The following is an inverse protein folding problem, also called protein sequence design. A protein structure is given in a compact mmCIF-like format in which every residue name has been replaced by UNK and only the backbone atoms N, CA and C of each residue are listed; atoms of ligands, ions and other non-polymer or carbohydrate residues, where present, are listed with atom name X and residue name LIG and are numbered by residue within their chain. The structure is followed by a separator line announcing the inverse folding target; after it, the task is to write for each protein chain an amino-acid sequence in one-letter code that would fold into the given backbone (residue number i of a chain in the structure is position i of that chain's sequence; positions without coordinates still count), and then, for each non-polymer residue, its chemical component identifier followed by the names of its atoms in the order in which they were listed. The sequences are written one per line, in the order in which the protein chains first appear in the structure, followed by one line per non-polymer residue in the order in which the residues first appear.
data_IF_477547845647
#
_entry.id   IF_477547845647
#
_cell.length_a   1.000
_cell.length_b   1.000
_cell.length_c   1.000
_cell.angle_alpha   90.00
_cell.angle_beta   90.00
_cell.angle_gamma   90.00
#
_symmetry.space_group_name_H-M   'P 1'
#
loop_
_entity.id
_entity.type
_entity.pdbx_description
1 polymer ?
#
# COMPACT_ATOMS: atom_id res chain seq x y z
N UNK A 1 -21.82 -27.75 -31.84
CA UNK A 1 -22.16 -26.41 -30.85
C UNK A 1 -21.38 -26.23 -30.05
N UNK A 2 -20.96 -25.36 -29.56
CA UNK A 2 -20.15 -24.25 -29.03
C UNK A 2 -19.30 -25.91 -27.97
N UNK A 3 -17.75 -24.99 -27.72
CA UNK A 3 -16.79 -25.34 -26.52
C UNK A 3 -16.90 -23.94 -25.48
N UNK A 4 -16.36 -24.26 -24.53
CA UNK A 4 -15.82 -23.14 -23.56
C UNK A 4 -17.29 -22.89 -22.55
N UNK A 5 -16.60 -22.93 -20.68
CA UNK A 5 -15.41 -22.83 -20.24
C UNK A 5 -15.56 -23.37 -18.80
N UNK A 6 -14.46 -23.53 -18.31
CA UNK A 6 -14.16 -24.13 -17.14
C UNK A 6 -14.81 -23.73 -15.80
N UNK A 7 -14.97 -24.51 -14.75
CA UNK A 7 -14.91 -24.53 -13.42
C UNK A 7 -14.35 -23.47 -12.61
N UNK A 8 -14.78 -22.49 -12.22
CA UNK A 8 -13.74 -21.64 -11.49
C UNK A 8 -13.13 -22.14 -10.20
N UNK A 9 -11.74 -22.03 -10.15
CA UNK A 9 -11.04 -22.46 -9.39
C UNK A 9 -10.61 -20.89 -8.38
N UNK A 10 -11.28 -21.22 -7.79
CA UNK A 10 -11.07 -20.65 -6.02
C UNK A 10 -9.88 -20.93 -5.57
N UNK A 11 -8.29 -20.56 -6.38
CA UNK A 11 -7.06 -21.68 -5.79
C UNK A 11 -6.33 -20.76 -5.30
N UNK A 12 -6.06 -20.48 -4.26
CA UNK A 12 -5.02 -20.60 -3.49
C UNK A 12 -4.23 -19.02 -3.30
N UNK A 13 -4.20 -17.73 -4.68
CA UNK A 13 -3.60 -16.98 -4.69
C UNK A 13 -3.58 -15.74 -3.59
N UNK A 14 -4.33 -15.65 -3.17
CA UNK A 14 -4.61 -14.72 -1.50
C UNK A 14 -3.50 -14.18 -1.01
N UNK A 15 -2.66 -14.97 -0.85
CA UNK A 15 -1.83 -14.82 0.03
C UNK A 15 -0.67 -14.43 -0.65
N UNK A 16 -0.27 -15.04 -1.58
CA UNK A 16 1.10 -14.47 -2.42
C UNK A 16 1.33 -13.49 -3.20
N UNK A 17 0.14 -12.33 -3.77
CA UNK A 17 -0.03 -11.39 -3.62
C UNK A 17 -0.06 -10.47 -3.09
N UNK A 18 -0.26 -10.28 -2.18
CA UNK A 18 -0.24 -9.31 -0.79
C UNK A 18 1.27 -9.40 -0.35
N UNK A 19 2.10 -10.48 0.09
CA UNK A 19 3.33 -10.70 0.48
C UNK A 19 4.29 -9.99 -0.62
N UNK A 20 4.13 -10.50 -1.94
CA UNK A 20 4.66 -9.17 -2.93
C UNK A 20 4.47 -7.46 -2.85
N UNK A 21 3.40 -7.23 -2.85
CA UNK A 21 3.12 -6.08 -2.29
C UNK A 21 3.89 -5.26 -0.93
N UNK A 22 3.49 -5.86 -0.09
CA UNK A 22 3.85 -6.04 1.30
C UNK A 22 5.50 -6.14 1.40
N UNK A 23 6.47 -6.63 0.20
CA UNK A 23 8.01 -6.73 0.81
C UNK A 23 8.40 -5.16 0.02
N UNK A 24 7.29 -4.29 -0.89
CA UNK A 24 7.99 -2.57 -1.02
C UNK A 24 7.96 -1.94 0.24
N UNK A 25 8.80 -1.46 0.51
CA UNK A 25 8.50 -0.50 1.67
C UNK A 25 8.10 0.76 1.72
N UNK A 26 7.66 1.29 0.40
CA UNK A 26 6.56 2.41 0.19
C UNK A 26 5.36 2.16 0.13
N UNK A 27 5.00 0.62 -0.46
CA UNK A 27 3.66 0.18 -0.45
C UNK A 27 3.04 -0.05 1.29
N UNK A 28 4.03 -0.78 2.00
CA UNK A 28 4.14 -1.02 3.40
C UNK A 28 3.69 0.55 4.44
N UNK A 29 4.70 1.71 3.89
CA UNK A 29 4.83 3.05 4.44
C UNK A 29 3.61 3.47 4.58
N UNK A 30 2.59 3.52 3.04
CA UNK A 30 1.32 4.15 2.47
C UNK A 30 0.42 3.10 3.23
N UNK A 31 0.70 1.56 3.54
CA UNK A 31 -0.65 1.03 4.17
C UNK A 31 -0.66 1.39 5.58
N UNK A 32 0.49 1.67 6.24
CA UNK A 32 0.84 1.65 7.64
C UNK A 32 0.23 3.32 8.11
N UNK A 33 0.90 4.19 7.21
CA UNK A 33 -0.08 5.31 7.26
C UNK A 33 -1.78 5.51 7.36
N UNK A 34 -2.06 5.19 6.15
CA UNK A 34 -3.49 4.94 5.98
C UNK A 34 -4.82 3.70 7.34
N UNK A 35 -3.49 2.99 7.85
CA UNK A 35 -4.36 2.26 8.99
C UNK A 35 -4.29 2.84 10.36
N UNK A 36 -3.37 3.87 10.97
CA UNK A 36 -2.83 4.91 11.34
C UNK A 36 -3.77 5.83 11.54
N UNK A 37 -4.87 6.43 9.81
CA UNK A 37 -5.46 7.28 10.00
C UNK A 37 -6.93 6.58 9.77
N UNK A 38 -7.74 7.07 10.70
CA UNK A 38 -9.30 6.18 10.90
C UNK A 38 -10.10 7.29 9.55
N UNK A 39 -9.46 7.65 8.64
CA UNK A 39 -10.17 8.89 8.09
C UNK A 39 -9.22 8.73 6.88
N UNK A 40 -10.22 8.82 5.44
CA UNK A 40 -9.55 8.82 4.43
C UNK A 40 -8.74 10.14 3.83
N UNK A 41 -7.57 9.17 3.69
CA UNK A 41 -6.26 10.75 3.09
C UNK A 41 -6.14 10.86 1.67
N UNK A 42 -6.07 12.22 1.36
CA UNK A 42 -5.49 12.45 0.13
C UNK A 42 -4.42 11.99 -0.36
N UNK A 43 -4.33 12.12 -2.02
CA UNK A 43 -2.52 11.19 -2.82
C UNK A 43 -2.07 12.07 -1.43
N UNK A 44 -2.33 13.53 -1.72
CA UNK A 44 -0.75 14.91 -1.66
C UNK A 44 -0.85 14.43 -0.05
N UNK A 45 -0.96 14.33 0.73
CA UNK A 45 -0.90 13.98 2.20
C UNK A 45 0.26 12.86 2.40
N UNK A 46 0.02 11.22 1.72
CA UNK A 46 0.89 10.30 1.86
C UNK A 46 1.81 10.33 0.77
N UNK A 47 1.63 11.12 0.06
CA UNK A 47 2.86 11.17 -0.78
C UNK A 47 3.87 12.39 0.06
N UNK A 48 3.59 13.71 0.92
CA UNK A 48 4.17 14.15 1.24
C UNK A 48 5.09 13.37 2.81
N UNK A 49 4.12 12.78 3.53
CA UNK A 49 4.94 11.87 4.55
C UNK A 49 5.96 11.08 3.78
N UNK A 50 5.13 10.00 2.60
CA UNK A 50 6.37 9.23 2.23
C UNK A 50 7.70 9.95 1.83
N UNK A 51 7.54 11.13 0.99
CA UNK A 51 8.77 11.79 0.93
C UNK A 51 9.42 11.90 2.70
N UNK A 52 8.65 12.61 3.44
CA UNK A 52 9.40 13.04 4.68
C UNK A 52 10.37 11.22 5.15
N UNK A 53 9.51 10.50 5.07
CA UNK A 53 10.28 8.99 5.70
C UNK A 53 10.99 8.74 4.67
N UNK A 54 11.00 8.82 3.06
CA UNK A 54 11.96 8.69 2.22
C UNK A 54 13.38 9.35 2.71
N UNK A 55 13.34 10.65 2.78
CA UNK A 55 14.48 11.42 3.40
C UNK A 55 15.26 10.79 4.28
N UNK A 56 14.88 9.91 5.34
CA UNK A 56 15.11 9.55 6.47
C UNK A 56 16.14 8.45 6.14
N UNK A 57 15.76 7.95 5.62
CA UNK A 57 15.67 6.47 5.53
C UNK A 57 16.53 6.31 4.10
N UNK A 58 16.25 6.84 3.12
CA UNK A 58 17.22 7.10 2.00
C UNK A 58 18.00 8.01 1.39
N UNK A 59 19.14 7.92 0.98
CA UNK A 59 19.85 9.12 0.67
C UNK A 59 19.12 9.67 -1.03
N UNK A 60 17.99 8.81 -1.71
CA UNK A 60 17.65 8.98 -2.90
C UNK A 60 16.64 10.48 -2.36
N UNK A 61 17.02 11.54 -3.43
CA UNK A 61 16.27 12.73 -3.78
C UNK A 61 15.39 12.63 -5.04
N UNK A 62 14.31 12.18 -4.37
CA UNK A 62 12.84 12.39 -4.37
C UNK A 62 12.58 13.51 -4.38
N UNK A 63 11.62 13.72 -6.03
CA UNK A 63 10.70 15.09 -5.49
C UNK A 63 9.68 14.58 -5.30
N UNK A 64 8.98 15.44 -4.99
CA UNK A 64 7.47 15.41 -4.19
C UNK A 64 6.47 14.86 -5.52
N UNK A 65 6.78 15.26 -6.61
CA UNK A 65 6.25 14.94 -7.77
C UNK A 65 6.07 13.75 -7.77
N UNK A 66 7.29 13.26 -7.74
CA UNK A 66 7.67 11.73 -8.74
C UNK A 66 7.53 10.48 -7.22
N UNK A 67 7.21 11.02 -6.37
CA UNK A 67 6.64 10.26 -5.17
C UNK A 67 5.28 10.05 -5.16
N UNK A 68 5.07 11.49 -5.31
CA UNK A 68 3.08 11.39 -5.68
C UNK A 68 2.97 10.76 -6.74
N UNK A 69 3.14 10.74 -8.52
CA UNK A 69 2.66 9.93 -9.04
C UNK A 69 3.41 8.42 -8.87
N UNK A 70 4.12 8.52 -8.47
CA UNK A 70 5.02 6.75 -8.01
C UNK A 70 3.39 6.17 -7.35
N UNK A 71 3.01 6.82 -6.28
CA UNK A 71 2.32 6.31 -5.11
C UNK A 71 1.06 6.10 -6.03
N UNK A 72 0.43 6.98 -6.84
CA UNK A 72 -0.97 6.83 -7.48
C UNK A 72 -0.80 6.16 -8.98
N UNK A 73 0.15 6.16 -9.62
CA UNK A 73 0.12 5.07 -10.84
C UNK A 73 0.44 4.13 -10.51
N UNK A 74 1.72 3.24 -9.12
CA UNK A 74 1.98 1.87 -8.88
C UNK A 74 1.57 1.56 -7.67
N UNK A 75 1.71 2.02 -6.60
CA UNK A 75 1.90 1.56 -4.81
C UNK A 75 0.73 1.40 -4.95
N UNK A 76 -0.72 2.90 -5.04
CA UNK A 76 -1.87 2.91 -4.40
C UNK A 76 -2.79 1.70 -4.88
N UNK A 77 -2.56 1.74 -6.29
CA UNK A 77 -3.30 0.71 -7.60
C UNK A 77 -2.78 -0.93 -7.21
N UNK A 78 -1.68 -0.93 -6.73
CA UNK A 78 -1.18 -2.21 -6.47
C UNK A 78 -2.20 -3.05 -5.10
N UNK A 79 -1.83 -1.85 -4.10
CA UNK A 79 -2.51 -1.94 -2.88
C UNK A 79 -4.29 -1.94 -2.97
N UNK A 80 -4.79 -1.36 -3.96
CA UNK A 80 -6.16 -1.78 -4.01
C UNK A 80 -6.58 -3.01 -4.66
N UNK A 81 -5.41 -3.40 -5.71
CA UNK A 81 -5.68 -4.72 -6.35
C UNK A 81 -5.69 -6.41 -5.34
N UNK A 82 -4.99 -5.90 -4.26
CA UNK A 82 -5.12 -6.72 -3.28
C UNK A 82 -6.01 -6.52 -1.99
N UNK A 83 -6.79 -5.55 -2.18
CA UNK A 83 -8.09 -4.95 -1.13
C UNK A 83 -7.71 -4.51 -0.30
N UNK A 84 -6.49 -4.27 0.22
CA UNK A 84 -5.67 -3.74 1.55
C UNK A 84 -6.47 -1.78 1.52
N UNK A 85 -6.29 -1.45 0.78
CA UNK A 85 -6.91 -0.09 0.32
C UNK A 85 -7.65 0.22 -0.63
N UNK A 86 -8.62 0.93 0.15
CA UNK A 86 -10.22 1.36 -0.59
C UNK A 86 -10.00 3.13 -1.24
N UNK A 87 -10.79 3.23 -2.17
CA UNK A 87 -10.67 4.42 -2.36
C UNK A 87 -12.24 5.35 -2.43
N UNK A 88 -11.84 6.92 -1.64
CA UNK A 88 -13.51 7.13 -1.63
C UNK A 88 -13.05 8.46 -2.30
N UNK A 89 -14.68 8.72 -2.93
CA UNK A 89 -14.76 10.07 -3.30
C UNK A 89 -14.09 10.54 -4.22
N UNK A 90 -14.90 10.01 -5.36
CA UNK A 90 -14.21 10.23 -6.97
C UNK A 90 -12.63 10.33 -6.92
N UNK A 91 -11.92 9.04 -6.28
CA UNK A 91 -10.84 8.31 -6.69
C UNK A 91 -9.46 9.26 -6.10
N UNK A 92 -9.40 10.44 -5.45
CA UNK A 92 -8.94 11.10 -4.56
C UNK A 92 -8.48 10.78 -3.46
N UNK A 93 -9.35 9.97 -2.45
CA UNK A 93 -8.59 9.79 -1.53
C UNK A 93 -8.52 8.13 -1.02
N UNK A 94 -7.91 7.76 -0.01
CA UNK A 94 -7.53 6.88 0.03
C UNK A 94 -7.83 6.06 1.71
N UNK A 95 -8.22 4.98 1.79
CA UNK A 95 -8.29 4.21 3.59
C UNK A 95 -8.10 3.25 3.56
N UNK A 96 -7.64 2.40 4.66
CA UNK A 96 -7.22 1.18 4.96
C UNK A 96 -8.59 -0.34 5.04
N UNK A 97 -8.75 -0.76 4.19
CA UNK A 97 -9.81 -1.95 4.04
C UNK A 97 -9.69 -2.65 5.61
N UNK A 98 -10.91 -3.18 6.05
CA UNK A 98 -10.73 -3.89 7.00
C UNK A 98 -10.09 -4.79 6.91
N UNK A 99 -9.53 -5.60 5.88
CA UNK A 99 -8.75 -6.58 5.93
C UNK A 99 -6.67 -6.20 5.86
N UNK A 100 -6.60 -4.82 5.72
CA UNK A 100 -5.26 -4.42 6.04
C UNK A 100 -5.38 -3.72 7.12
N UNK A 101 -6.08 -4.14 8.59
CA UNK A 101 -6.17 -3.98 9.89
C UNK A 101 -5.50 -5.76 10.32
N UNK A 102 -5.55 -6.76 9.85
CA UNK A 102 -5.40 -8.02 9.86
C UNK A 102 -4.10 -8.42 9.63
N UNK A 103 -3.42 -7.19 8.69
CA UNK A 103 -2.30 -7.10 8.47
C UNK A 103 -1.10 -6.22 9.40
N UNK A 104 -2.17 -5.08 10.43
CA UNK A 104 -0.96 -4.15 11.62
C UNK A 104 -0.21 -4.91 11.87
N UNK A 105 -0.22 -5.81 12.55
CA UNK A 105 0.76 -6.39 13.92
C UNK A 105 1.63 -6.77 12.34
N UNK A 106 1.57 -7.03 11.27
CA UNK A 106 2.57 -8.42 10.74
C UNK A 106 3.40 -6.55 10.10
N UNK A 107 2.70 -5.60 9.51
CA UNK A 107 3.62 -4.33 9.20
C UNK A 107 4.41 -3.55 10.50
N UNK A 108 3.82 -3.79 11.57
CA UNK A 108 4.28 -3.01 12.39
C UNK A 108 5.96 -3.90 13.17
N UNK A 109 5.29 -5.27 13.30
CA UNK A 109 6.83 -6.12 13.72
C UNK A 109 7.91 -6.00 12.41
N UNK A 110 7.81 -5.72 10.77
CA UNK A 110 8.75 -5.72 10.21
C UNK A 110 8.82 -4.37 9.99
N UNK A 111 8.07 -3.01 10.67
CA UNK A 111 8.71 -1.58 10.55
C UNK A 111 9.70 -1.85 11.92
N UNK A 112 9.30 -2.24 13.04
CA UNK A 112 10.18 -2.36 14.49
C UNK A 112 11.25 -2.98 14.61
N UNK A 113 11.23 -4.12 12.92
CA UNK A 113 12.89 -4.56 13.19
C UNK A 113 13.83 -3.82 12.23
N UNK A 114 13.14 -2.34 11.89
CA UNK A 114 14.79 -1.64 11.52
C UNK A 114 14.72 -0.54 12.26
N UNK A 115 15.85 -0.33 12.96
CA UNK A 115 16.45 0.11 14.13
C UNK A 115 16.34 1.36 13.76
N UNK A 116 16.01 2.32 13.96
CA UNK A 116 15.95 3.71 14.32
C UNK A 116 17.69 4.22 14.58
N UNK A 117 17.95 4.32 13.81
CA UNK A 117 19.70 4.94 14.51
C UNK A 117 19.73 6.04 15.14
N UNK A 118 20.23 6.33 16.15
CA UNK A 118 19.88 7.14 16.88
C UNK A 118 20.67 8.29 16.93
#
# INVERSE_FOLDING_TARGET
MHKFTEAGGFDGQDGSENETVLTDDRCRFALYDLISHFHPVPVYDLADRLLAWERTRNDERLTFEEVQERLRDDHLPALQSVGLVETTTNGTRYTASRRALDFESTIRELEADTPAEE
#
